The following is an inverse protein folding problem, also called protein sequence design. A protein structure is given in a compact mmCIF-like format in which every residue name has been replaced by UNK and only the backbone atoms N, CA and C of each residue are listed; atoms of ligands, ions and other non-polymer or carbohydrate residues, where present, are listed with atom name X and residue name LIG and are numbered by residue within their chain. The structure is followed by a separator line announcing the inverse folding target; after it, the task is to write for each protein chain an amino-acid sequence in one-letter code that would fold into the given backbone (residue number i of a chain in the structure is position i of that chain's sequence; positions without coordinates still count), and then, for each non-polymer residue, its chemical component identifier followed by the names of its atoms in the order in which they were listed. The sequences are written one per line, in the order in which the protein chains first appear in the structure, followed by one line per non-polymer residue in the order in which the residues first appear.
data_IF_341929077884
#
_entry.id   IF_341929077884
#
_cell.length_a   1.000
_cell.length_b   1.000
_cell.length_c   1.000
_cell.angle_alpha   90.00
_cell.angle_beta   90.00
_cell.angle_gamma   90.00
#
_symmetry.space_group_name_H-M   'P 1'
#
loop_
_entity.id
_entity.type
_entity.pdbx_description
1 polymer ?
#
# COMPACT_ATOMS: atom_id res chain seq x y z
N UNK A 1 -15.81 13.43 -13.91
CA UNK A 1 -14.05 13.33 -13.29
C UNK A 1 -13.56 13.83 -12.54
N UNK A 2 -13.93 15.49 -12.04
CA UNK A 2 -13.81 16.25 -10.76
C UNK A 2 -14.26 15.11 -9.55
N UNK A 3 -15.42 14.30 -9.28
CA UNK A 3 -16.06 13.57 -8.43
C UNK A 3 -14.82 12.41 -7.82
N UNK A 4 -14.33 11.92 -9.13
CA UNK A 4 -13.64 10.38 -9.29
C UNK A 4 -12.13 10.67 -8.81
N UNK A 5 -11.41 11.95 -8.49
CA UNK A 5 -10.27 12.76 -8.06
C UNK A 5 -10.29 13.01 -6.78
N UNK A 6 -11.47 13.67 -6.65
CA UNK A 6 -11.90 13.68 -4.95
C UNK A 6 -12.05 12.82 -4.20
N UNK A 7 -12.71 11.82 -4.69
CA UNK A 7 -12.39 10.39 -3.88
C UNK A 7 -11.49 9.72 -3.91
N UNK A 8 -10.24 9.69 -5.27
CA UNK A 8 -9.28 9.01 -5.05
C UNK A 8 -7.96 9.78 -4.25
N UNK A 9 -8.19 10.90 -3.89
CA UNK A 9 -7.53 11.81 -3.13
C UNK A 9 -7.43 11.60 -1.92
N UNK A 10 -8.87 11.67 -1.41
CA UNK A 10 -9.52 11.42 -0.22
C UNK A 10 -9.30 9.68 0.20
N UNK A 11 -9.17 8.66 -0.80
CA UNK A 11 -8.51 7.41 -0.57
C UNK A 11 -6.82 7.16 -0.21
N UNK A 12 -6.48 8.07 -0.78
CA UNK A 12 -5.04 8.58 -0.52
C UNK A 12 -4.41 9.07 0.30
N UNK A 13 -5.22 9.91 0.81
CA UNK A 13 -5.35 10.42 2.35
C UNK A 13 -5.70 9.56 3.39
N UNK A 14 -6.44 8.75 3.00
CA UNK A 14 -6.84 8.15 4.70
C UNK A 14 -5.90 7.09 4.67
N UNK A 15 -5.56 6.07 3.50
CA UNK A 15 -4.27 5.13 3.23
C UNK A 15 -3.55 5.69 4.21
N UNK A 16 -2.96 6.66 3.74
CA UNK A 16 -1.25 7.36 4.18
C UNK A 16 -1.27 7.41 5.79
N UNK A 17 -3.09 8.37 6.16
CA UNK A 17 -3.01 8.30 7.74
C UNK A 17 -3.34 6.90 8.54
N UNK A 18 -4.03 5.90 7.64
CA UNK A 18 -3.79 4.81 8.17
C UNK A 18 -2.26 4.10 8.22
N UNK A 19 -1.66 3.73 7.64
CA UNK A 19 -0.12 3.40 7.24
C UNK A 19 0.43 4.30 8.16
N UNK A 20 0.34 5.93 8.82
CA UNK A 20 1.08 6.13 9.42
C UNK A 20 0.55 6.06 11.01
N UNK A 21 -0.23 5.36 11.42
CA UNK A 21 -0.99 5.37 12.79
C UNK A 21 -0.62 3.70 13.05
N UNK A 22 -0.70 2.81 11.95
CA UNK A 22 -0.36 1.63 12.29
C UNK A 22 0.97 1.57 12.72
N UNK A 23 2.07 2.39 12.15
CA UNK A 23 3.36 2.61 12.34
C UNK A 23 4.02 2.98 13.57
N UNK A 24 2.76 3.78 14.36
CA UNK A 24 3.65 4.14 15.82
C UNK A 24 2.43 3.11 16.68
N UNK A 25 1.52 2.92 16.43
CA UNK A 25 1.42 1.40 17.13
C UNK A 25 2.23 0.60 17.21
N UNK A 26 2.62 0.47 16.30
CA UNK A 26 3.92 -1.13 15.89
C UNK A 26 5.15 -0.20 16.83
N UNK A 27 5.36 1.11 16.62
CA UNK A 27 6.98 1.51 17.31
C UNK A 27 6.78 1.64 18.66
N UNK A 28 5.55 2.07 19.24
CA UNK A 28 5.13 1.87 20.68
C UNK A 28 5.22 0.66 21.32
N UNK A 29 4.76 -0.51 20.51
CA UNK A 29 4.20 -1.77 21.36
C UNK A 29 6.03 -2.19 21.00
N UNK A 30 7.14 -1.66 20.32
CA UNK A 30 8.32 -2.55 20.01
C UNK A 30 9.32 -1.89 21.97
N UNK A 31 8.78 -0.84 22.18
CA UNK A 31 9.42 0.03 22.91
C UNK A 31 8.97 -1.19 24.36
N UNK A 32 8.17 -2.09 24.25
CA UNK A 32 7.66 -2.48 25.63
C UNK A 32 8.41 -3.47 25.87
N UNK A 33 9.38 -4.01 25.68
CA UNK A 33 10.70 -4.63 26.06
C UNK A 33 10.11 -6.16 26.70
N UNK A 34 10.32 -7.43 26.29
CA UNK A 34 10.62 -9.25 27.07
C UNK A 34 8.81 -9.57 26.94
N UNK A 35 8.09 -8.98 26.43
CA UNK A 35 6.88 -10.00 26.25
C UNK A 35 6.78 -11.51 24.94
N UNK A 36 6.45 -12.28 24.70
CA UNK A 36 6.44 -13.16 23.78
C UNK A 36 5.80 -12.98 23.08
N UNK A 37 6.01 -13.17 21.67
CA UNK A 37 5.77 -12.66 20.39
C UNK A 37 4.34 -12.04 19.77
N UNK A 38 3.72 -13.24 20.24
CA UNK A 38 2.14 -13.18 19.69
C UNK A 38 1.16 -12.44 21.09
N UNK A 39 1.61 -12.08 22.17
CA UNK A 39 0.84 -11.27 23.09
C UNK A 39 1.13 -10.29 22.72
N UNK A 40 2.36 -9.53 22.24
CA UNK A 40 2.60 -8.30 21.36
C UNK A 40 1.67 -7.97 19.76
N UNK A 41 1.32 -9.06 19.72
CA UNK A 41 0.28 -9.24 18.40
C UNK A 41 -0.98 -8.69 19.09
N UNK A 42 -1.99 -9.39 19.56
CA UNK A 42 -2.90 -8.80 20.51
C UNK A 42 -3.25 -7.61 21.41
N UNK A 43 -2.02 -7.14 21.87
CA UNK A 43 -2.09 -6.13 22.33
C UNK A 43 -1.65 -4.66 21.17
N UNK A 44 -0.61 -5.53 20.55
CA UNK A 44 -1.43 -4.22 19.20
C UNK A 44 -2.61 -4.09 18.81
N UNK A 45 -3.09 -5.61 18.49
CA UNK A 45 -4.59 -5.47 17.73
C UNK A 45 -5.58 -4.22 18.69
N UNK A 46 -5.10 -3.76 20.15
CA UNK A 46 -5.70 -4.08 21.29
C UNK A 46 -5.84 -1.81 21.08
N UNK A 47 -4.56 -1.58 20.53
CA UNK A 47 -4.37 -0.50 20.65
C UNK A 47 -5.19 0.60 19.57
N UNK A 48 -5.55 1.93 20.00
CA UNK A 48 -6.63 2.34 19.53
C UNK A 48 -5.94 3.17 18.43
N UNK A 49 -4.66 3.54 18.39
CA UNK A 49 -4.16 3.97 17.45
C UNK A 49 -4.25 2.99 16.14
N UNK A 50 -3.76 1.61 16.14
CA UNK A 50 -3.90 0.70 15.34
C UNK A 50 -5.56 0.32 14.99
N UNK A 51 -6.14 0.44 15.71
CA UNK A 51 -8.02 0.68 15.54
C UNK A 51 -8.18 1.56 14.48
N UNK A 52 -7.68 2.79 14.69
CA UNK A 52 -7.79 4.12 14.03
C UNK A 52 -7.31 3.92 12.59
N UNK A 53 -6.31 3.23 12.63
CA UNK A 53 -5.09 2.79 11.15
C UNK A 53 -5.96 2.17 10.57
N UNK A 54 -7.04 1.06 11.38
CA UNK A 54 -7.42 -0.33 10.56
C UNK A 54 -8.83 0.15 9.91
N UNK A 55 -9.73 1.33 10.83
CA UNK A 55 -10.70 2.18 10.00
C UNK A 55 -10.13 2.53 8.81
N UNK A 56 -9.06 3.49 9.00
CA UNK A 56 -9.00 4.43 7.85
C UNK A 56 -8.46 3.30 6.29
N UNK A 57 -8.25 2.60 6.76
CA UNK A 57 -7.98 1.39 5.78
C UNK A 57 -8.96 0.65 4.84
N UNK A 58 -10.14 0.98 6.17
CA UNK A 58 -11.25 0.30 5.50
C UNK A 58 -12.08 1.37 4.71
N UNK A 59 -11.75 2.85 5.28
CA UNK A 59 -12.28 3.83 4.52
C UNK A 59 -11.89 4.14 3.57
N UNK A 60 -10.45 3.61 3.31
CA UNK A 60 -9.67 3.66 2.10
C UNK A 60 -10.62 2.86 0.98
N UNK A 61 -11.12 1.87 0.82
CA UNK A 61 -11.29 1.25 0.03
C UNK A 61 -12.98 1.53 -0.32
N UNK A 62 -13.90 1.92 0.52
CA UNK A 62 -14.96 2.83 0.47
C UNK A 62 -14.54 3.96 -0.45
N UNK A 63 -13.63 4.90 -0.30
CA UNK A 63 -13.27 6.22 -1.13
C UNK A 63 -13.07 5.51 -2.57
N UNK A 64 -11.92 4.67 -2.59
CA UNK A 64 -11.95 3.81 -3.74
C UNK A 64 -12.44 3.52 -4.57
N UNK A 65 -13.65 2.44 -4.40
CA UNK A 65 -14.74 2.30 -5.12
C UNK A 65 -15.67 3.68 -5.66
N UNK A 66 -16.46 4.27 -4.65
CA UNK A 66 -16.61 5.77 -4.94
C UNK A 66 -15.77 6.31 -6.17
N UNK A 67 -14.52 6.32 -5.85
CA UNK A 67 -13.49 6.79 -7.53
C UNK A 67 -13.64 6.00 -8.29
N UNK A 68 -13.92 5.01 -8.50
CA UNK A 68 -13.95 3.95 -9.69
C UNK A 68 -15.35 4.17 -10.02
N UNK A 69 -16.34 4.52 -9.14
CA UNK A 69 -17.88 4.14 -9.83
C UNK A 69 -17.81 5.84 -10.70
N UNK A 70 -16.63 7.24 -10.20
CA UNK A 70 -17.18 8.10 -10.83
C UNK A 70 -16.29 8.30 -11.98
N UNK A 71 -15.38 7.51 -12.26
CA UNK A 71 -14.28 7.80 -13.37
C UNK A 71 -13.29 6.50 -13.45
N UNK A 72 -12.95 6.63 -15.00
CA UNK A 72 -11.68 5.41 -15.35
C UNK A 72 -10.90 5.28 -14.65
N UNK A 73 -10.36 4.05 -14.10
CA UNK A 73 -9.06 3.06 -13.62
C UNK A 73 -7.49 3.79 -14.08
N UNK A 74 -7.59 4.22 -15.31
CA UNK A 74 -6.58 5.30 -15.49
C UNK A 74 -6.56 6.24 -15.07
N UNK A 75 -7.65 7.27 -14.63
CA UNK A 75 -7.75 8.23 -14.23
C UNK A 75 -7.19 8.32 -12.17
N UNK A 76 -8.09 7.19 -12.04
CA UNK A 76 -7.77 6.53 -10.44
C UNK A 76 -6.47 6.91 -9.83
N UNK A 77 -5.73 5.82 -10.44
CA UNK A 77 -4.85 4.76 -10.35
C UNK A 77 -3.58 6.06 -9.98
N UNK A 78 -3.36 7.23 -11.04
CA UNK A 78 -2.09 7.86 -10.88
C UNK A 78 -2.54 8.94 -9.37
N UNK A 79 -3.73 8.94 -9.71
CA UNK A 79 -4.02 9.72 -8.11
C UNK A 79 -3.69 8.94 -6.71
N UNK A 80 -4.00 8.11 -7.11
CA UNK A 80 -3.92 6.74 -5.55
C UNK A 80 -2.30 6.64 -4.82
N UNK A 81 -1.08 7.05 -6.35
CA UNK A 81 -0.40 6.97 -5.66
C UNK A 81 0.37 8.31 -4.91
N UNK A 82 -0.31 9.55 -4.85
CA UNK A 82 -0.09 10.47 -4.09
C UNK A 82 -0.21 10.06 -2.66
N UNK A 83 -0.93 8.77 -2.52
CA UNK A 83 -0.51 8.02 -0.92
C UNK A 83 0.62 8.23 -0.41
N UNK A 84 2.29 8.05 -1.56
CA UNK A 84 3.27 7.78 -1.09
C UNK A 84 3.60 9.16 -0.19
N UNK A 85 3.26 10.72 -1.00
CA UNK A 85 4.02 11.71 -0.52
C UNK A 85 2.88 12.19 0.19
N UNK A 86 1.61 11.67 0.18
CA UNK A 86 0.76 11.73 1.92
C UNK A 86 1.22 11.34 3.27
N UNK A 87 2.03 10.17 2.70
CA UNK A 87 1.99 9.57 4.15
C UNK A 87 3.85 9.64 4.24
N UNK A 88 4.67 10.19 3.59
CA UNK A 88 5.96 11.06 3.69
C UNK A 88 5.57 12.28 4.41
N UNK A 89 4.51 12.91 3.89
CA UNK A 89 4.70 14.40 4.15
C UNK A 89 3.66 14.09 6.51
N UNK A 90 2.90 13.04 6.16
CA UNK A 90 2.53 13.18 7.25
C UNK A 90 3.83 12.55 8.62
N UNK A 91 4.31 11.62 7.95
CA UNK A 91 5.72 10.92 8.46
C UNK A 91 6.51 12.42 9.43
N UNK A 92 6.53 13.27 8.49
CA UNK A 92 7.81 14.47 8.79
C UNK A 92 6.95 14.94 9.81
N UNK A 93 5.21 15.37 9.75
CA UNK A 93 4.43 16.26 10.28
C UNK A 93 4.00 15.72 12.09
N UNK A 94 3.72 14.53 12.01
CA UNK A 94 3.19 13.64 13.15
C UNK A 94 4.44 13.16 13.43
N UNK A 95 5.40 12.42 13.35
CA UNK A 95 6.46 11.84 13.97
C UNK A 95 7.74 12.70 14.41
N UNK A 96 8.15 13.81 13.07
CA UNK A 96 9.19 15.01 13.31
C UNK A 96 10.14 13.98 12.78
N UNK A 97 9.82 13.17 11.67
CA UNK A 97 10.94 12.22 11.10
C UNK A 97 11.78 13.25 10.00
N UNK A 98 12.69 13.03 10.26
CA UNK A 98 14.30 13.99 9.59
C UNK A 98 13.85 12.87 7.79
N UNK A 99 13.15 13.07 7.09
CA UNK A 99 13.27 12.11 6.10
C UNK A 99 14.36 12.84 5.05
N UNK A 100 15.47 11.93 4.24
CA UNK A 100 16.19 12.72 3.72
C UNK A 100 15.73 13.01 2.54
N UNK A 101 16.28 14.30 1.58
CA UNK A 101 15.82 15.22 0.25
C UNK A 101 15.66 13.34 -0.56
N UNK A 102 16.66 12.46 -0.53
CA UNK A 102 16.64 11.46 -2.03
C UNK A 102 15.77 10.68 -1.67
N UNK A 103 14.82 10.67 -0.13
CA UNK A 103 13.56 9.63 -0.32
C UNK A 103 12.28 10.25 -0.81
N UNK A 104 12.09 11.69 -0.84
CA UNK A 104 11.62 12.86 -1.29
C UNK A 104 11.54 12.51 -3.10
N UNK A 105 12.88 12.80 -3.44
CA UNK A 105 12.87 12.93 -4.84
C UNK A 105 12.85 11.18 -5.70
N UNK A 106 12.95 10.02 -4.83
CA UNK A 106 12.58 8.68 -5.07
C UNK A 106 11.02 8.72 -5.14
N UNK A 107 10.33 9.28 -4.11
CA UNK A 107 8.78 9.20 -4.07
C UNK A 107 8.26 10.05 -5.81
N UNK A 108 8.65 11.13 -6.13
CA UNK A 108 8.38 11.91 -6.56
C UNK A 108 8.48 11.09 -8.40
N UNK A 109 9.61 10.59 -7.73
CA UNK A 109 10.50 10.05 -9.53
C UNK A 109 9.31 8.28 -9.56
N UNK A 110 8.57 8.21 -8.63
CA UNK A 110 7.98 6.46 -8.91
C UNK A 110 6.88 7.35 -9.18
N UNK A 111 6.01 8.40 -8.27
CA UNK A 111 4.62 8.97 -8.82
C UNK A 111 4.72 9.58 -10.28
N UNK A 112 5.55 10.16 -11.21
CA UNK A 112 6.24 10.66 -12.28
C UNK A 112 5.96 9.45 -13.29
N UNK A 113 6.65 8.44 -12.88
CA UNK A 113 7.20 7.39 -13.56
C UNK A 113 5.95 6.50 -13.67
N UNK A 114 4.90 6.23 -12.79
CA UNK A 114 3.64 5.25 -13.17
C UNK A 114 2.63 6.23 -13.55
N UNK A 115 2.42 7.53 -13.31
CA UNK A 115 1.64 8.19 -14.12
C UNK A 115 2.25 8.33 -15.74
N UNK A 116 3.23 8.94 -16.05
CA UNK A 116 3.90 8.31 -17.55
C UNK A 116 3.44 7.06 -17.96
N UNK A 117 3.56 6.08 -17.64
CA UNK A 117 3.31 4.45 -17.85
C UNK A 117 1.76 4.40 -18.08
N UNK A 118 1.13 5.07 -16.81
CA UNK A 118 -0.39 5.06 -17.65
C UNK A 118 -0.94 5.89 -18.57
N UNK A 119 0.02 7.08 -18.83
CA UNK A 119 -0.43 7.79 -20.01
C UNK A 119 -0.33 6.98 -21.40
N UNK A 120 1.08 6.50 -21.12
CA UNK A 120 1.79 5.59 -22.47
C UNK A 120 0.58 3.96 -22.74
N UNK A 121 0.35 3.28 -21.56
CA UNK A 121 -0.35 2.49 -21.98
C UNK A 121 -1.49 2.37 -22.22
N UNK A 122 -1.90 3.55 -22.28
CA UNK A 122 -3.88 4.09 -22.70
C UNK A 122 -4.45 2.81 -22.34
N UNK A 123 -4.80 1.94 -21.03
CA UNK A 123 -5.34 1.14 -20.78
C UNK A 123 -6.68 1.49 -21.18
N UNK A 124 -7.23 0.96 -22.31
CA UNK A 124 -8.66 0.93 -22.86
C UNK A 124 -9.60 -0.13 -22.03
N UNK A 125 -10.97 0.51 -21.99
CA UNK A 125 -11.71 -0.27 -21.44
C UNK A 125 -11.34 -2.14 -21.59
N UNK A 126 -11.36 -2.76 -20.70
CA UNK A 126 -11.10 -3.88 -21.07
C UNK A 126 -12.32 -4.79 -21.70
N UNK A 127 -11.65 -5.77 -22.47
CA UNK A 127 -12.82 -6.52 -23.59
C UNK A 127 -12.83 -7.58 -23.06
N UNK A 128 -13.86 -7.61 -22.37
CA UNK A 128 -14.55 -8.83 -21.74
C UNK A 128 -14.54 -9.87 -20.23
N UNK A 129 -14.82 -10.50 -20.36
CA UNK A 129 -14.66 -11.11 -18.82
C UNK A 129 -13.85 -11.90 -18.96
N UNK A 130 -12.97 -12.19 -18.03
CA UNK A 130 -11.79 -13.43 -18.63
C UNK A 130 -12.62 -14.25 -17.73
N UNK A 131 -12.23 -15.71 -18.92
CA UNK A 131 -12.59 -16.96 -18.72
C UNK A 131 -11.78 -17.27 -17.55
N UNK A 132 -12.66 -18.54 -17.01
CA UNK A 132 -12.33 -19.25 -16.06
C UNK A 132 -10.87 -19.68 -15.28
N UNK A 133 -10.16 -20.11 -17.24
CA UNK A 133 -9.26 -20.57 -17.06
C UNK A 133 -7.88 -19.30 -17.06
N UNK A 134 -8.13 -18.21 -17.60
CA UNK A 134 -7.22 -16.76 -17.49
C UNK A 134 -7.33 -16.95 -15.95
N UNK A 135 -8.16 -17.02 -15.33
CA UNK A 135 -7.97 -16.85 -13.96
C UNK A 135 -7.37 -17.92 -13.16
N UNK A 136 -7.63 -19.12 -13.27
CA UNK A 136 -6.74 -19.76 -13.03
C UNK A 136 -5.04 -19.80 -12.61
N UNK A 137 -5.21 -19.51 -14.13
CA UNK A 137 -3.75 -18.90 -14.99
C UNK A 137 -3.01 -17.79 -14.07
N UNK A 138 -4.24 -16.78 -14.15
CA UNK A 138 -3.73 -15.73 -13.36
C UNK A 138 -2.83 -16.30 -11.73
N UNK A 139 -4.18 -16.73 -11.00
CA UNK A 139 -4.02 -17.31 -9.36
C UNK A 139 -2.40 -17.96 -9.35
N UNK A 140 -2.87 -18.98 -10.56
CA UNK A 140 -1.39 -20.33 -10.22
C UNK A 140 0.04 -19.44 -10.73
N UNK A 141 -0.06 -18.44 -11.45
CA UNK A 141 1.29 -17.93 -11.48
C UNK A 141 1.99 -17.34 -10.36
N UNK A 142 0.73 -16.23 -9.79
CA UNK A 142 0.87 -15.55 -9.02
C UNK A 142 1.09 -15.86 -7.45
N UNK A 143 1.02 -17.44 -7.48
CA UNK A 143 0.66 -17.99 -6.36
C UNK A 143 2.04 -18.62 -6.36
N UNK A 144 2.43 -19.19 -7.56
CA UNK A 144 3.93 -19.83 -7.69
C UNK A 144 4.87 -19.20 -7.17
N UNK A 145 4.52 -17.67 -7.89
CA UNK A 145 5.55 -16.64 -7.28
C UNK A 145 5.78 -16.15 -5.47
N UNK A 146 4.51 -15.87 -5.68
CA UNK A 146 4.75 -16.03 -3.95
C UNK A 146 5.49 -16.84 -3.24
N UNK A 147 5.09 -18.16 -3.80
CA UNK A 147 5.94 -18.91 -2.73
C UNK A 147 7.69 -19.06 -3.15
N UNK A 148 7.73 -18.83 -4.40
CA UNK A 148 9.22 -18.66 -4.65
C UNK A 148 10.03 -17.73 -4.01
N UNK A 149 9.07 -16.37 -3.65
CA UNK A 149 10.08 -15.00 -2.89
C UNK A 149 9.90 -15.54 -1.81
N UNK A 150 8.73 -16.56 -1.10
CA UNK A 150 9.00 -16.77 0.62
C UNK A 150 10.23 -17.70 0.42
N UNK A 151 10.14 -18.65 -0.08
CA UNK A 151 11.21 -19.96 0.06
C UNK A 151 12.86 -19.25 -0.03
N UNK A 152 12.39 -18.27 -0.85
CA UNK A 152 13.95 -17.52 -1.30
C UNK A 152 13.86 -16.80 0.02
N UNK A 153 13.17 -15.90 0.59
CA UNK A 153 13.31 -15.16 1.95
C UNK A 153 13.46 -16.22 3.00
N UNK A 154 13.38 -17.21 3.36
CA UNK A 154 13.81 -18.10 3.97
C UNK A 154 15.75 -18.42 4.74
N UNK A 155 16.27 -18.26 3.71
CA UNK A 155 17.50 -18.22 3.63
C UNK A 155 18.36 -17.04 3.60
N UNK A 156 17.51 -16.05 3.67
CA UNK A 156 18.35 -14.71 3.48
C UNK A 156 18.91 -13.69 4.53
N UNK A 157 20.20 -12.76 4.39
CA UNK A 157 19.85 -11.81 5.29
C UNK A 157 18.73 -10.56 5.87
N UNK A 158 18.60 -10.21 6.73
CA UNK A 158 17.81 -9.43 7.50
C UNK A 158 17.24 -8.44 6.48
N UNK A 159 17.66 -7.39 5.36
CA UNK A 159 17.83 -6.71 4.56
C UNK A 159 17.28 -7.35 3.61
N UNK A 160 17.67 -8.67 3.05
CA UNK A 160 17.35 -9.20 1.82
C UNK A 160 15.79 -9.81 2.32
N UNK A 161 15.56 -10.46 3.21
CA UNK A 161 14.37 -10.70 3.67
C UNK A 161 13.22 -9.54 3.82
N UNK A 162 13.54 -8.60 4.47
CA UNK A 162 12.36 -7.85 4.10
C UNK A 162 12.30 -7.13 2.49
N UNK A 163 13.26 -7.23 1.83
CA UNK A 163 12.81 -6.90 0.46
C UNK A 163 11.81 -7.98 -0.49
N UNK A 164 12.23 -9.45 -0.33
CA UNK A 164 11.57 -10.44 -0.53
C UNK A 164 10.07 -10.28 0.33
N UNK A 165 10.09 -10.31 1.15
CA UNK A 165 8.80 -10.36 1.83
C UNK A 165 7.87 -8.77 1.32
N UNK A 166 8.26 -7.54 0.49
CA UNK A 166 8.09 -6.91 0.13
C UNK A 166 7.61 -6.93 -1.08
N UNK A 167 8.24 -7.24 -1.81
CA UNK A 167 8.28 -8.18 -3.55
C UNK A 167 6.74 -9.11 -3.68
N UNK A 168 6.42 -10.21 -2.53
CA UNK A 168 5.71 -10.84 -2.76
C UNK A 168 4.45 -10.74 -2.16
N UNK A 169 4.66 -9.01 -1.45
CA UNK A 169 3.18 -8.49 -0.98
C UNK A 169 3.34 -7.28 -2.56
N UNK A 170 3.89 -7.15 -2.98
CA UNK A 170 3.25 -6.11 -4.60
C UNK A 170 3.02 -7.05 -5.47
N UNK A 171 3.24 -8.66 -5.59
CA UNK A 171 2.55 -9.70 -7.04
C UNK A 171 1.12 -9.91 -6.14
N UNK A 172 0.96 -10.01 -5.05
CA UNK A 172 -0.60 -10.53 -4.71
C UNK A 172 -1.40 -8.76 -4.72
N UNK A 173 -0.75 -7.99 -4.92
CA UNK A 173 -1.51 -6.59 -5.64
C UNK A 173 -1.76 -6.14 -7.00
#
# INVERSE_FOLDING_TARGET
MAAAIFFATLSALSSACGAVLQRLAVVDAQSTTARPRWRTVVDLVRQPAWLLGALFLVGTFGFQALALYFGPLAVVQPVLVLELIFALGLRVFILHDRIAPRTWSAALLICLGLAAFLVAAAPGEGSGVPGARQWLLAVGTRGLAVAALLLLARRGSPGRRAALFGAATAVVW
#
